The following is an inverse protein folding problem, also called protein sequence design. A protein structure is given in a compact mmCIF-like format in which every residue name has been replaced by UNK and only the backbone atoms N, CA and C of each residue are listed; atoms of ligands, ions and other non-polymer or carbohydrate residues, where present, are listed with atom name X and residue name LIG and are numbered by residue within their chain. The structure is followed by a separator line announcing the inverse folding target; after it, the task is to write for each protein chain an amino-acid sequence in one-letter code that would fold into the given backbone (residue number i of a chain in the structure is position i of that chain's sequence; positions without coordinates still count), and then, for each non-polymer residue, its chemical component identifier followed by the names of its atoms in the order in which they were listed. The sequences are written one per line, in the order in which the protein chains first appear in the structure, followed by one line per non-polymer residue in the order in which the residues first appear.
data_IF_130106323807
#
_entry.id   IF_130106323807
#
_cell.length_a   1.000
_cell.length_b   1.000
_cell.length_c   1.000
_cell.angle_alpha   90.00
_cell.angle_beta   90.00
_cell.angle_gamma   90.00
#
_symmetry.space_group_name_H-M   'P 1'
#
loop_
_entity.id
_entity.type
_entity.pdbx_description
1 polymer ?
#
# COMPACT_ATOMS: atom_id res chain seq x y z
N UNK A 1 -3.41 32.25 -15.88
CA UNK A 1 -3.51 32.14 -14.62
C UNK A 1 -3.16 30.69 -14.36
N UNK A 2 -2.12 30.36 -13.81
CA UNK A 2 -2.45 28.96 -12.89
C UNK A 2 -2.82 28.61 -11.81
N UNK A 3 -3.60 27.68 -11.35
CA UNK A 3 -4.23 27.51 -9.89
C UNK A 3 -2.96 27.30 -9.20
N UNK A 4 -2.28 27.93 -8.31
CA UNK A 4 -1.52 27.24 -7.39
C UNK A 4 -2.31 26.40 -6.40
N UNK A 5 -2.00 25.13 -6.12
CA UNK A 5 -3.15 24.18 -5.33
C UNK A 5 -2.21 23.93 -4.05
N UNK A 6 -1.66 24.70 -3.11
CA UNK A 6 -0.63 24.58 -1.94
C UNK A 6 -0.79 25.51 -1.19
N UNK A 7 -2.75 25.07 -0.93
CA UNK A 7 -2.78 25.77 0.61
C UNK A 7 -3.54 24.85 1.49
N UNK A 8 -3.16 23.79 2.05
CA UNK A 8 -3.29 22.80 3.57
C UNK A 8 -2.37 23.39 4.47
N UNK A 9 -2.16 24.60 4.95
CA UNK A 9 -1.23 25.18 6.35
C UNK A 9 -2.41 26.04 6.54
N UNK A 10 -3.02 25.91 8.01
CA UNK A 10 -3.49 26.60 8.87
C UNK A 10 -3.08 25.89 10.26
N UNK A 11 -2.92 26.30 11.14
CA UNK A 11 -1.91 26.28 12.51
C UNK A 11 -2.70 25.50 13.56
N UNK A 12 -2.72 24.00 13.73
CA UNK A 12 -3.16 23.45 15.13
C UNK A 12 -2.65 21.74 14.73
N UNK A 13 -1.76 21.67 14.87
CA UNK A 13 -0.94 20.60 13.99
C UNK A 13 -1.40 18.95 15.02
N UNK A 14 -2.86 18.66 14.70
CA UNK A 14 -3.02 17.62 14.72
C UNK A 14 -2.45 16.88 13.12
N UNK A 15 -1.57 16.08 13.22
CA UNK A 15 -0.78 15.23 12.36
C UNK A 15 -1.78 14.60 11.97
N UNK A 16 -2.76 14.62 10.72
CA UNK A 16 -3.17 14.04 9.89
C UNK A 16 -2.58 12.90 9.35
N UNK A 17 -2.43 11.99 9.83
CA UNK A 17 -1.52 10.61 9.62
C UNK A 17 -1.98 9.78 8.17
N UNK A 18 -3.74 10.43 7.97
CA UNK A 18 -3.78 10.39 6.50
C UNK A 18 -3.29 11.03 5.25
N UNK A 19 -3.00 10.32 4.12
CA UNK A 19 -2.97 10.64 3.05
C UNK A 19 -4.06 11.20 2.59
N UNK A 20 -3.98 12.94 2.19
CA UNK A 20 -5.06 13.55 1.30
C UNK A 20 -5.15 13.01 -0.33
N UNK A 21 -4.20 12.50 -0.71
CA UNK A 21 -4.19 11.88 -2.38
C UNK A 21 -4.25 10.58 -2.31
N UNK A 22 -5.14 10.18 -3.18
CA UNK A 22 -5.28 8.74 -3.48
C UNK A 22 -3.50 8.21 -3.99
N UNK A 23 -3.70 6.89 -3.73
CA UNK A 23 -2.33 5.89 -3.53
C UNK A 23 -2.37 5.63 -5.00
N UNK A 24 -3.63 5.61 -5.81
CA UNK A 24 -3.38 5.17 -7.09
C UNK A 24 -3.87 6.49 -8.34
N UNK A 25 -2.73 6.79 -8.99
CA UNK A 25 -3.13 8.28 -9.90
C UNK A 25 -4.32 7.64 -11.18
N UNK A 26 -4.54 8.88 -11.33
CA UNK A 26 -6.32 8.67 -12.38
C UNK A 26 -5.56 7.65 -14.09
N UNK A 27 -4.32 8.51 -14.30
CA UNK A 27 -3.72 8.07 -15.34
C UNK A 27 -3.37 6.33 -15.34
N UNK A 28 -3.23 5.79 -14.47
CA UNK A 28 -2.51 4.56 -14.26
C UNK A 28 -3.64 3.84 -13.58
N UNK A 29 -4.82 4.12 -13.35
CA UNK A 29 -5.84 3.70 -12.89
C UNK A 29 -6.76 3.26 -14.60
N UNK A 30 -6.81 4.46 -15.59
CA UNK A 30 -7.00 4.18 -16.88
C UNK A 30 -6.54 3.17 -17.71
N UNK A 31 -4.96 3.53 -17.38
CA UNK A 31 -4.30 1.93 -18.16
C UNK A 31 -4.36 0.79 -17.52
N UNK A 32 -5.72 0.07 -16.32
CA UNK A 32 -6.20 -1.19 -16.09
C UNK A 32 -7.35 -1.38 -16.49
N UNK A 33 -8.44 0.13 -17.13
CA UNK A 33 -10.19 -0.11 -17.12
C UNK A 33 -9.96 0.42 -18.46
N UNK A 34 -10.83 0.00 -18.95
CA UNK A 34 -11.61 0.31 -20.25
C UNK A 34 -12.08 2.03 -19.95
N UNK A 35 -10.97 2.84 -20.72
CA UNK A 35 -11.18 4.07 -20.41
C UNK A 35 -13.59 4.62 -21.36
N UNK A 36 -13.78 3.67 -22.26
CA UNK A 36 -15.14 4.00 -22.72
C UNK A 36 -16.23 3.50 -21.28
N UNK A 37 -15.61 2.17 -20.69
CA UNK A 37 -16.45 1.60 -19.87
C UNK A 37 -16.68 2.89 -18.60
N UNK A 38 -15.62 3.18 -18.26
CA UNK A 38 -15.67 4.19 -17.06
C UNK A 38 -16.14 5.76 -17.43
N UNK A 39 -15.80 6.05 -18.40
CA UNK A 39 -16.48 7.49 -18.96
C UNK A 39 -17.91 7.07 -19.32
N UNK A 40 -18.33 6.12 -19.46
CA UNK A 40 -19.95 5.85 -19.40
C UNK A 40 -20.55 5.89 -17.57
N UNK A 41 -19.89 4.94 -16.88
CA UNK A 41 -20.34 4.80 -15.38
C UNK A 41 -20.30 6.50 -14.95
N UNK A 42 -19.34 7.37 -15.26
CA UNK A 42 -19.13 8.65 -14.66
C UNK A 42 -20.32 9.80 -14.97
N UNK A 43 -20.87 9.50 -16.57
CA UNK A 43 -21.48 10.26 -17.11
C UNK A 43 -22.98 9.93 -16.38
N UNK A 44 -23.54 10.92 -16.08
CA UNK A 44 -25.23 11.21 -16.09
C UNK A 44 -25.83 11.74 -17.19
N UNK A 45 -25.54 12.21 -17.55
CA UNK A 45 -26.42 12.88 -18.97
C UNK A 45 -26.69 11.91 -20.39
N UNK A 46 -25.80 10.54 -20.07
CA UNK A 46 -26.08 9.37 -20.65
C UNK A 46 -24.70 9.63 -22.33
N UNK A 47 -23.78 10.48 -21.81
CA UNK A 47 -23.29 11.07 -22.88
C UNK A 47 -21.52 10.96 -22.50
N UNK A 48 -20.70 10.04 -23.24
CA UNK A 48 -19.46 9.33 -22.76
C UNK A 48 -18.23 10.26 -22.70
N UNK A 49 -17.79 10.57 -21.72
CA UNK A 49 -16.73 11.50 -21.47
C UNK A 49 -15.72 10.81 -21.66
N UNK A 50 -15.32 12.06 -21.75
CA UNK A 50 -13.69 11.87 -23.38
C UNK A 50 -12.40 11.16 -22.36
N UNK A 51 -11.53 10.25 -23.13
CA UNK A 51 -10.53 10.08 -22.02
C UNK A 51 -9.95 10.79 -21.16
N UNK A 52 -9.49 11.84 -21.84
CA UNK A 52 -8.45 13.38 -21.68
C UNK A 52 -9.51 13.64 -20.33
N UNK A 53 -10.82 13.87 -20.57
CA UNK A 53 -11.17 14.76 -19.24
C UNK A 53 -11.84 13.44 -17.82
N UNK A 54 -11.13 12.29 -18.01
CA UNK A 54 -11.27 11.33 -17.35
C UNK A 54 -10.43 11.26 -15.88
N UNK A 55 -9.37 11.96 -16.32
CA UNK A 55 -8.18 12.28 -15.28
C UNK A 55 -8.56 13.04 -14.28
N UNK A 56 -9.02 14.20 -14.56
CA UNK A 56 -9.37 15.24 -14.10
C UNK A 56 -10.95 15.27 -13.23
N UNK A 57 -11.39 14.35 -13.89
CA UNK A 57 -13.22 14.20 -13.19
C UNK A 57 -13.42 13.97 -11.45
N UNK A 58 -14.60 14.91 -11.39
CA UNK A 58 -14.41 14.34 -9.55
C UNK A 58 -15.11 13.65 -9.39
N UNK A 59 -15.74 12.90 -10.17
CA UNK A 59 -16.67 11.47 -9.50
C UNK A 59 -15.11 10.32 -9.45
N UNK A 60 -14.12 10.14 -10.64
CA UNK A 60 -13.16 9.06 -10.65
C UNK A 60 -12.67 9.46 -9.53
N UNK A 61 -12.16 11.08 -9.25
CA UNK A 61 -11.04 11.11 -7.98
C UNK A 61 -11.79 10.73 -6.82
N UNK A 62 -12.89 11.26 -6.60
CA UNK A 62 -13.72 10.77 -5.33
C UNK A 62 -13.54 9.00 -5.33
N UNK A 63 -14.05 8.38 -6.08
CA UNK A 63 -14.41 6.95 -5.96
C UNK A 63 -12.23 6.32 -5.78
N UNK A 64 -10.98 6.94 -6.01
CA UNK A 64 -10.22 6.85 -6.28
C UNK A 64 -9.47 6.91 -4.25
N UNK A 65 -10.20 8.02 -4.15
CA UNK A 65 -9.83 8.41 -2.64
C UNK A 65 -10.94 7.63 -1.77
N UNK A 66 -11.98 6.99 -1.50
CA UNK A 66 -12.56 6.09 -0.87
C UNK A 66 -11.84 4.95 -1.23
N UNK A 67 -11.61 4.50 -2.46
CA UNK A 67 -10.53 3.21 -1.97
C UNK A 67 -9.50 3.36 -1.65
N UNK A 68 -8.66 4.49 -1.37
CA UNK A 68 -7.62 4.52 -0.75
C UNK A 68 -7.83 4.45 0.61
N UNK A 69 -8.67 5.53 0.33
CA UNK A 69 -9.34 4.97 2.83
C UNK A 69 -9.85 3.86 2.93
N UNK A 70 -10.44 2.97 2.33
CA UNK A 70 -10.30 1.93 2.84
C UNK A 70 -9.05 0.80 2.73
N UNK A 71 -8.28 1.00 2.06
CA UNK A 71 -6.78 -0.04 2.04
C UNK A 71 -6.62 0.79 3.73
N UNK A 72 -6.14 1.87 3.75
CA UNK A 72 -5.40 3.09 5.11
C UNK A 72 -5.95 2.16 6.09
N UNK A 73 -7.54 2.53 5.99
CA UNK A 73 -8.35 1.85 7.77
C UNK A 73 -8.02 0.80 7.58
N UNK A 74 -7.98 -0.58 6.47
CA UNK A 74 -7.56 -2.13 6.81
C UNK A 74 -5.76 -1.96 7.37
N UNK A 75 -5.45 -1.64 6.69
CA UNK A 75 -3.73 -1.60 7.11
C UNK A 75 -3.68 -0.91 8.31
N UNK A 76 -4.22 0.15 8.56
CA UNK A 76 -3.79 1.09 10.08
C UNK A 76 -4.45 0.59 11.10
N UNK A 77 -5.49 0.06 11.03
CA UNK A 77 -6.52 -1.44 12.16
C UNK A 77 -5.11 -2.06 12.55
N UNK A 78 -5.23 -3.02 11.36
CA UNK A 78 -3.55 -4.10 11.53
C UNK A 78 -2.20 -3.66 11.54
N UNK A 79 -2.12 -2.78 11.97
CA UNK A 79 -1.19 -2.19 12.50
C UNK A 79 0.64 -2.21 11.84
N UNK A 80 0.36 -3.01 10.56
CA UNK A 80 1.03 -3.52 9.73
C UNK A 80 2.36 -2.41 8.75
N UNK A 81 0.83 -1.49 8.40
CA UNK A 81 1.83 -0.60 7.44
C UNK A 81 1.14 0.90 8.05
N UNK A 82 2.34 1.69 7.97
CA UNK A 82 2.20 3.17 7.62
C UNK A 82 1.53 3.80 6.41
N UNK A 83 0.45 5.01 7.02
CA UNK A 83 0.65 5.70 5.42
C UNK A 83 1.47 6.21 4.70
N UNK A 84 2.68 6.22 5.13
CA UNK A 84 4.16 6.79 4.72
C UNK A 84 4.34 5.44 3.65
N UNK A 85 4.65 4.12 4.29
CA UNK A 85 4.81 3.37 3.52
C UNK A 85 4.07 2.71 2.87
N UNK A 86 2.71 3.00 2.58
CA UNK A 86 2.13 3.14 1.35
C UNK A 86 2.17 4.22 0.19
N UNK A 87 2.77 5.42 0.76
CA UNK A 87 2.97 6.04 -0.36
C UNK A 87 4.26 5.83 -0.87
N UNK A 88 5.58 5.53 -0.26
CA UNK A 88 6.25 5.27 -1.02
C UNK A 88 6.50 4.27 -1.60
N UNK A 89 5.43 3.12 -1.41
CA UNK A 89 5.17 2.22 -2.20
C UNK A 89 4.69 2.39 -3.64
N UNK A 90 3.42 3.28 -3.60
CA UNK A 90 3.29 4.22 -4.83
C UNK A 90 3.67 4.61 -5.51
N UNK A 91 4.59 5.44 -5.00
CA UNK A 91 5.79 6.01 -5.39
C UNK A 91 6.57 5.63 -6.28
N UNK A 92 6.72 3.89 -5.99
CA UNK A 92 8.12 3.35 -5.98
C UNK A 92 7.48 2.98 -7.59
N UNK A 93 8.04 3.66 -8.60
CA UNK A 93 7.92 3.03 -9.80
C UNK A 93 8.36 1.90 -10.63
N UNK A 94 7.61 1.31 -10.97
CA UNK A 94 8.28 -0.35 -12.08
C UNK A 94 8.30 -1.31 -10.56
N UNK A 95 7.80 -0.88 -9.58
CA UNK A 95 8.05 -2.67 -8.78
C UNK A 95 6.46 -3.52 -8.75
N UNK A 96 6.66 -4.28 -8.44
CA UNK A 96 5.67 -5.32 -8.25
C UNK A 96 4.81 -5.43 -7.31
N UNK A 97 5.31 -4.54 -6.48
CA UNK A 97 4.51 -4.15 -5.32
C UNK A 97 3.57 -3.08 -5.46
N UNK A 98 3.62 -1.84 -6.59
CA UNK A 98 3.13 -1.20 -6.58
C UNK A 98 1.90 -1.64 -7.37
N UNK A 99 2.39 -2.32 -8.82
CA UNK A 99 1.13 -3.39 -8.97
C UNK A 99 0.37 -3.42 -8.86
N UNK A 100 0.49 -4.75 -7.77
CA UNK A 100 -0.43 -5.03 -6.59
C UNK A 100 -1.50 -3.92 -5.85
N UNK A 101 -1.25 -3.13 -5.35
CA UNK A 101 -1.47 -2.40 -4.52
C UNK A 101 -2.42 -1.50 -5.52
N UNK A 102 -1.81 -0.95 -6.77
CA UNK A 102 -2.85 -0.46 -7.88
C UNK A 102 -3.81 -1.36 -8.31
N UNK A 103 -3.66 -2.63 -8.44
CA UNK A 103 -5.02 -3.64 -8.80
C UNK A 103 -5.91 -3.61 -8.12
N UNK A 104 -5.19 -3.77 -6.49
CA UNK A 104 -6.64 -3.48 -5.24
C UNK A 104 -7.41 -2.32 -5.62
N UNK A 105 -6.98 -1.51 -5.62
CA UNK A 105 -7.48 0.05 -5.49
C UNK A 105 -7.91 0.38 -6.70
N UNK A 106 -7.89 -0.37 -7.82
CA UNK A 106 -8.51 -0.13 -9.21
C UNK A 106 -9.68 -0.85 -8.91
N UNK A 107 -9.64 -2.28 -8.55
CA UNK A 107 -10.87 -3.09 -8.29
C UNK A 107 -11.99 -2.53 -7.27
N UNK A 108 -11.61 -1.41 -6.26
CA UNK A 108 -12.61 -1.52 -5.27
C UNK A 108 -12.70 0.19 -5.89
N UNK A 109 -12.26 1.06 -6.73
CA UNK A 109 -12.78 2.38 -7.48
C UNK A 109 -13.69 1.95 -8.48
N UNK A 110 -13.47 1.11 -9.21
CA UNK A 110 -14.34 0.16 -9.95
C UNK A 110 -15.73 -0.27 -9.48
N UNK A 111 -15.80 -0.77 -8.67
CA UNK A 111 -17.10 -0.93 -7.69
C UNK A 111 -17.68 0.00 -7.10
N UNK A 112 -16.87 0.81 -7.01
CA UNK A 112 -17.44 2.41 -6.04
C UNK A 112 -18.16 3.61 -7.14
N UNK A 113 -17.81 3.25 -8.44
CA UNK A 113 -18.26 3.99 -9.72
C UNK A 113 -19.32 3.11 -10.05
N UNK A 114 -19.50 2.08 -9.57
CA UNK A 114 -20.44 1.23 -10.34
C UNK A 114 -22.08 1.51 -9.63
N UNK A 115 -21.37 0.91 -8.28
CA UNK A 115 -22.61 1.48 -7.11
C UNK A 115 -22.81 2.70 -7.14
N UNK A 116 -22.16 3.83 -7.63
CA UNK A 116 -22.52 4.92 -7.22
C UNK A 116 -23.77 5.51 -8.31
N UNK A 117 -24.01 4.65 -9.73
CA UNK A 117 -24.19 4.74 -11.03
C UNK A 117 -25.85 4.12 -10.23
N UNK A 118 -26.11 3.09 -9.38
CA UNK A 118 -27.22 2.90 -9.17
C UNK A 118 -27.44 1.01 -9.86
N UNK A 119 -26.99 0.87 -10.59
CA UNK A 119 -27.02 -0.60 -11.37
C UNK A 119 -26.34 -1.22 -10.54
N UNK A 120 -27.02 -2.90 -10.69
CA UNK A 120 -26.21 -3.75 -10.01
C UNK A 120 -24.85 -4.45 -10.77
N UNK A 121 -23.90 -4.75 -9.79
CA UNK A 121 -22.61 -4.64 -9.92
C UNK A 121 -22.93 -6.17 -11.41
N UNK A 122 -21.53 -5.60 -12.67
CA UNK A 122 -21.58 -6.83 -13.12
C UNK A 122 -20.87 -8.07 -12.41
N UNK A 123 -20.88 -9.21 -12.50
CA UNK A 123 -20.52 -9.80 -11.74
C UNK A 123 -19.24 -10.56 -12.16
N UNK A 124 -18.54 -9.98 -12.45
CA UNK A 124 -16.84 -9.69 -12.64
C UNK A 124 -16.80 -8.84 -12.01
N UNK A 125 -16.94 -7.53 -12.08
CA UNK A 125 -16.77 -6.56 -11.09
C UNK A 125 -16.79 -7.16 -9.66
N UNK A 126 -18.19 -7.71 -9.51
CA UNK A 126 -18.04 -8.11 -8.22
C UNK A 126 -17.24 -8.68 -7.46
N UNK A 127 -17.07 -9.83 -8.13
CA UNK A 127 -15.73 -11.36 -8.12
C UNK A 127 -14.52 -9.97 -7.61
N UNK A 128 -14.46 -9.61 -8.74
CA UNK A 128 -12.71 -8.61 -8.24
C UNK A 128 -13.23 -8.30 -7.08
N UNK A 129 -13.78 -7.65 -6.89
CA UNK A 129 -14.51 -6.77 -5.67
C UNK A 129 -14.27 -7.56 -4.47
N UNK A 130 -14.91 -8.62 -4.61
CA UNK A 130 -14.89 -9.59 -2.93
C UNK A 130 -13.21 -10.06 -3.16
N UNK A 131 -12.62 -10.70 -3.91
CA UNK A 131 -11.60 -11.07 -3.94
C UNK A 131 -10.47 -9.51 -3.15
N UNK A 132 -10.63 -8.27 -3.59
CA UNK A 132 -9.97 -7.75 -3.25
C UNK A 132 -9.83 -7.20 -1.95
N UNK A 133 -11.43 -7.37 -1.72
CA UNK A 133 -11.60 -7.59 0.21
C UNK A 133 -11.05 -8.59 0.83
N UNK A 134 -10.94 -9.70 0.54
CA UNK A 134 -10.00 -11.00 0.93
C UNK A 134 -9.11 -10.75 1.50
N UNK A 135 -8.27 -10.14 -0.01
CA UNK A 135 -6.88 -9.72 0.16
C UNK A 135 -6.59 -8.96 0.94
N UNK A 136 -7.04 -7.93 0.82
CA UNK A 136 -7.54 -6.39 2.06
C UNK A 136 -7.65 -6.97 3.30
N UNK A 137 -8.26 -8.13 3.78
CA UNK A 137 -8.12 -8.52 4.78
C UNK A 137 -7.24 -9.35 5.93
N UNK A 138 -6.69 -9.92 4.67
CA UNK A 138 -5.40 -10.70 4.53
C UNK A 138 -4.24 -9.69 5.13
N UNK A 139 -3.86 -8.53 4.49
CA UNK A 139 -3.30 -7.95 5.11
C UNK A 139 -3.26 -7.23 6.03
N UNK A 140 -4.28 -7.09 5.93
CA UNK A 140 -4.69 -6.56 7.91
C UNK A 140 -4.27 -7.36 8.65
N UNK A 141 -4.77 -9.01 8.68
CA UNK A 141 -4.11 -9.90 9.73
C UNK A 141 -2.65 -10.06 9.56
N UNK A 142 -2.08 -9.84 8.54
CA UNK A 142 -0.46 -10.40 8.39
C UNK A 142 -0.05 -11.25 7.46
N UNK A 143 -0.99 -11.86 6.91
CA UNK A 143 -1.18 -12.88 5.93
C UNK A 143 -0.48 -12.71 4.63
N UNK A 144 -0.44 -11.40 4.19
CA UNK A 144 -0.01 -11.24 3.18
C UNK A 144 0.72 -10.18 3.58
N UNK A 145 1.72 -9.88 2.71
CA UNK A 145 3.14 -8.93 3.21
C UNK A 145 3.27 -8.26 1.84
N UNK A 146 3.36 -7.08 1.67
CA UNK A 146 3.63 -6.31 0.23
C UNK A 146 5.66 -6.88 0.18
N UNK A 147 6.27 -7.30 -1.31
CA UNK A 147 7.39 -7.60 -0.66
C UNK A 147 8.07 -6.50 -1.11
N UNK A 148 8.81 -5.80 0.39
CA UNK A 148 9.86 -5.32 0.45
C UNK A 148 11.77 -6.14 0.18
N UNK A 149 12.28 -5.46 -0.14
CA UNK A 149 13.41 -6.35 0.27
C UNK A 149 13.94 -6.40 1.64
N UNK A 150 13.68 -5.61 2.75
CA UNK A 150 13.73 -5.77 3.98
C UNK A 150 12.87 -6.89 4.63
N UNK A 151 11.73 -7.22 4.33
CA UNK A 151 10.95 -8.42 4.25
C UNK A 151 11.21 -9.14 4.04
N UNK A 152 12.05 -9.59 2.49
CA UNK A 152 13.24 -11.10 2.33
C UNK A 152 13.86 -11.10 3.25
N UNK A 153 14.94 -10.13 3.97
CA UNK A 153 15.78 -10.49 4.60
C UNK A 153 15.11 -10.66 6.08
N UNK A 154 13.45 -10.48 6.37
CA UNK A 154 13.41 -10.70 7.69
C UNK A 154 13.28 -12.19 7.94
N UNK A 155 12.73 -13.03 6.86
CA UNK A 155 12.42 -14.68 7.06
C UNK A 155 13.87 -15.78 6.94
N UNK A 156 15.24 -15.16 5.85
CA UNK A 156 15.56 -15.77 6.62
C UNK A 156 16.70 -15.59 7.97
N UNK A 157 16.86 -16.57 8.74
CA UNK A 157 17.20 -16.59 10.23
C UNK A 157 18.52 -15.81 10.04
N UNK A 158 18.85 -15.17 10.43
CA UNK A 158 20.13 -14.13 10.48
C UNK A 158 21.16 -15.02 11.42
N UNK A 159 21.61 -16.02 11.17
CA UNK A 159 22.62 -16.50 12.11
C UNK A 159 24.10 -15.25 11.94
N UNK A 160 23.73 -14.37 13.01
CA UNK A 160 24.92 -13.44 13.83
C UNK A 160 26.12 -14.43 14.22
N UNK A 161 26.85 -14.90 13.44
CA UNK A 161 28.36 -15.41 13.81
C UNK A 161 29.25 -14.78 14.57
N UNK A 162 28.57 -14.60 16.34
CA UNK A 162 29.28 -13.58 17.05
C UNK A 162 30.97 -14.22 16.81
N UNK A 163 31.92 -13.13 17.06
CA UNK A 163 33.06 -13.30 16.76
C UNK A 163 33.54 -13.72 18.43
N UNK A 164 34.85 -14.15 18.53
CA UNK A 164 35.49 -14.14 20.16
C UNK A 164 35.48 -12.79 20.76
N UNK A 165 35.71 -11.38 19.95
CA UNK A 165 35.66 -10.06 20.00
C UNK A 165 34.62 -9.74 20.56
N UNK A 166 33.08 -10.42 20.10
CA UNK A 166 31.67 -9.56 20.23
C UNK A 166 31.43 -10.17 21.77
N UNK A 167 32.19 -11.36 22.14
CA UNK A 167 31.96 -12.47 22.89
C UNK A 167 32.44 -11.58 24.30
N UNK A 168 33.75 -10.97 24.26
CA UNK A 168 34.78 -10.24 24.96
C UNK A 168 33.92 -8.86 25.16
N UNK A 169 33.51 -8.29 24.45
CA UNK A 169 32.49 -7.04 24.53
C UNK A 169 31.44 -6.79 25.03
N UNK A 170 30.48 -7.92 25.03
CA UNK A 170 29.45 -8.25 25.84
C UNK A 170 29.11 -8.82 26.86
N UNK A 171 30.66 -9.03 27.97
CA UNK A 171 31.58 -9.02 29.13
C UNK A 171 30.62 -9.98 29.86
N UNK A 172 29.94 -11.28 28.93
CA UNK A 172 29.42 -12.41 29.54
C UNK A 172 30.19 -13.03 31.05
N UNK A 173 29.13 -13.72 31.74
CA UNK A 173 29.73 -14.37 32.46
C UNK A 173 31.02 -16.18 32.39
N UNK A 174 30.46 -16.51 31.34
CA UNK A 174 31.01 -17.19 30.57
C UNK A 174 32.59 -16.96 30.30
N UNK A 175 32.86 -15.71 29.74
CA UNK A 175 33.99 -15.21 29.42
C UNK A 175 35.08 -14.59 30.56
N UNK A 176 34.23 -14.14 31.32
CA UNK A 176 34.90 -13.86 33.21
C UNK A 176 35.76 -14.39 33.94
N UNK A 177 35.31 -15.95 33.58
CA UNK A 177 35.62 -17.46 34.23
C UNK A 177 36.68 -18.24 33.24
N UNK A 178 37.34 -17.30 32.55
CA UNK A 178 37.85 -18.31 31.24
C UNK A 178 39.00 -18.80 32.17
N UNK A 179 39.26 -18.50 33.75
CA UNK A 179 40.78 -19.17 33.90
C UNK A 179 40.48 -20.70 34.54
N UNK A 180 39.44 -21.52 34.49
CA UNK A 180 39.53 -22.83 35.15
C UNK A 180 38.90 -24.04 33.88
N UNK A 181 39.08 -23.45 32.54
CA UNK A 181 39.01 -24.86 32.04
C UNK A 181 39.87 -24.68 30.90
N UNK A 182 41.49 -25.10 30.26
CA UNK A 182 42.28 -24.52 29.51
C UNK A 182 41.54 -24.81 28.27
N UNK A 183 42.36 -23.74 27.18
CA UNK A 183 41.68 -23.90 25.75
C UNK A 183 42.49 -25.07 25.19
N UNK A 184 41.93 -25.85 24.78
CA UNK A 184 42.32 -27.55 23.16
C UNK A 184 42.94 -26.53 22.65
N UNK A 185 43.77 -26.59 21.67
CA UNK A 185 44.49 -25.67 20.89
C UNK A 185 44.41 -27.23 19.75
N UNK A 186 43.67 -26.96 19.05
CA UNK A 186 43.21 -28.21 18.00
C UNK A 186 44.02 -27.70 16.68
N UNK A 187 45.16 -28.65 16.38
CA UNK A 187 46.08 -28.51 15.01
C UNK A 187 44.90 -28.92 13.87
#
# INVERSE_FOLDING_TARGET
AEPSSDNCAGPSSFHLLTYCRSYLPADRFLDRVDAARVGQLVSDNRIAVTPGALLTHPKVLAALQDASGDLERACTAGRRYLPAELAAIALADGTPAQGYLFRLLTALALHYLVLRRGGPPDEQVQHEYERAQQEIDRLKNGELVFPFEETQGAGLPQTNVYTDADYRALRLLSVQFERYYGRRTSK
#
